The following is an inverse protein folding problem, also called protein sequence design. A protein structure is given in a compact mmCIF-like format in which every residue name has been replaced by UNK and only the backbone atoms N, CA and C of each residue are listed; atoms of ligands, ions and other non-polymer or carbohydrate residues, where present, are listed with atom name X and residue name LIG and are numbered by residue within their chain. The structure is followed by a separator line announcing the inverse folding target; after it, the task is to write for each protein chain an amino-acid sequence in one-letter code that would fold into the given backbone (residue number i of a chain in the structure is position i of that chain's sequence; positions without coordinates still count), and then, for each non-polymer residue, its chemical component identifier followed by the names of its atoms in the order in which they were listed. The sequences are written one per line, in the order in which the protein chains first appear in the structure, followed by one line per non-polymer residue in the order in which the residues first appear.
data_IF_902302040750
#
_entry.id   IF_902302040750
#
_cell.length_a   1.000
_cell.length_b   1.000
_cell.length_c   1.000
_cell.angle_alpha   90.00
_cell.angle_beta   90.00
_cell.angle_gamma   90.00
#
_symmetry.space_group_name_H-M   'P 1'
#
loop_
_entity.id
_entity.type
_entity.pdbx_description
1 polymer ?
#
# COMPACT_ATOMS: atom_id res chain seq x y z
N UNK A 1 10.01 24.46 46.38
CA UNK A 1 8.96 24.29 47.03
C UNK A 1 7.86 23.08 46.37
N UNK A 2 7.15 22.83 47.00
CA UNK A 2 5.96 21.72 46.46
C UNK A 2 5.48 21.79 45.48
N UNK A 3 5.33 23.07 45.01
CA UNK A 3 4.68 23.66 44.20
C UNK A 3 5.56 23.92 42.56
N UNK A 4 7.30 24.24 42.95
CA UNK A 4 8.03 24.25 42.14
C UNK A 4 8.44 22.48 41.60
N UNK A 5 8.36 21.85 42.36
CA UNK A 5 8.49 20.58 42.21
C UNK A 5 7.47 19.60 40.99
N UNK A 6 6.02 19.77 41.49
CA UNK A 6 5.38 20.03 40.96
C UNK A 6 5.11 20.40 39.52
N UNK A 7 5.76 21.97 39.20
CA UNK A 7 5.74 21.67 37.77
C UNK A 7 6.84 21.08 37.24
N UNK A 8 8.26 21.02 37.62
CA UNK A 8 9.10 20.42 37.32
C UNK A 8 8.54 18.60 36.82
N UNK A 9 7.96 18.11 37.54
CA UNK A 9 7.34 16.77 37.12
C UNK A 9 6.60 16.74 36.53
N UNK A 10 5.64 17.90 36.02
CA UNK A 10 4.75 17.82 34.70
C UNK A 10 5.42 18.06 33.50
N UNK A 11 6.32 18.95 33.63
CA UNK A 11 7.29 18.93 32.80
C UNK A 11 8.01 17.75 31.91
N UNK A 12 8.62 17.22 32.80
CA UNK A 12 9.22 15.95 32.48
C UNK A 12 8.17 14.97 31.91
N UNK A 13 7.02 15.11 32.35
CA UNK A 13 6.25 13.91 32.08
C UNK A 13 5.44 14.31 30.64
N UNK A 14 5.63 15.89 30.44
CA UNK A 14 5.16 16.39 29.17
C UNK A 14 6.32 16.17 27.90
N UNK A 15 7.65 15.87 28.50
CA UNK A 15 8.63 15.72 27.72
C UNK A 15 8.71 14.40 27.35
N UNK A 16 8.33 13.51 28.57
CA UNK A 16 8.32 11.68 27.75
C UNK A 16 7.46 11.75 26.77
N UNK A 17 5.94 12.05 27.27
CA UNK A 17 5.32 12.03 26.59
C UNK A 17 4.92 11.97 25.39
N UNK A 18 5.44 13.50 24.59
CA UNK A 18 6.30 13.86 23.44
C UNK A 18 7.21 13.18 22.42
N UNK A 19 8.41 13.09 23.64
CA UNK A 19 9.19 12.09 23.02
C UNK A 19 8.86 10.07 22.50
N UNK A 20 7.77 10.07 23.16
CA UNK A 20 6.90 8.59 23.19
C UNK A 20 5.76 8.68 21.92
N UNK A 21 5.91 9.91 22.02
CA UNK A 21 4.87 10.03 20.45
C UNK A 21 5.95 9.74 19.03
N UNK A 22 6.56 11.07 19.60
CA UNK A 22 7.59 10.83 18.55
C UNK A 22 8.20 9.70 17.76
N UNK A 23 8.84 8.62 19.16
CA UNK A 23 8.78 7.32 18.86
C UNK A 23 8.58 6.22 18.16
N UNK A 24 6.84 6.63 19.00
CA UNK A 24 5.93 6.20 18.00
C UNK A 24 5.68 6.03 16.41
N UNK A 25 5.47 7.60 16.12
CA UNK A 25 5.05 7.88 14.84
C UNK A 25 6.62 7.87 13.99
N UNK A 26 7.41 7.67 14.56
CA UNK A 26 9.24 7.13 13.66
C UNK A 26 9.03 5.70 13.16
N UNK A 27 8.03 4.71 14.53
CA UNK A 27 8.15 3.25 14.38
C UNK A 27 7.36 2.97 13.40
N UNK A 28 6.10 3.72 12.97
CA UNK A 28 4.96 3.74 12.56
C UNK A 28 5.23 4.12 10.53
N UNK A 29 6.23 5.32 10.78
CA UNK A 29 6.60 5.33 9.31
C UNK A 29 8.02 4.07 8.90
N UNK A 30 8.27 3.78 9.43
CA UNK A 30 9.27 2.59 9.29
C UNK A 30 8.47 1.48 9.25
N UNK A 31 7.28 1.17 9.60
CA UNK A 31 6.71 0.14 8.98
C UNK A 31 5.81 0.37 7.81
N UNK A 32 5.37 1.54 7.56
CA UNK A 32 4.72 1.87 6.41
C UNK A 32 5.50 1.55 5.07
N UNK A 33 7.07 2.13 5.26
CA UNK A 33 7.95 2.38 4.53
C UNK A 33 8.16 0.66 3.64
N UNK A 34 7.92 -0.36 4.79
CA UNK A 34 8.08 -1.73 4.58
C UNK A 34 6.65 -2.18 3.62
N UNK A 35 5.63 -1.96 4.09
CA UNK A 35 4.28 -2.21 3.68
C UNK A 35 4.23 -1.78 2.52
N UNK A 36 4.54 -0.23 2.19
CA UNK A 36 4.73 0.43 0.73
C UNK A 36 5.66 -0.64 -0.54
N UNK A 37 6.51 -1.01 0.13
CA UNK A 37 7.66 -1.30 -0.36
C UNK A 37 7.12 -2.98 -1.43
N UNK A 38 6.75 -3.92 -0.32
CA UNK A 38 6.35 -4.87 -0.34
C UNK A 38 4.95 -4.82 -0.95
N UNK A 39 4.27 -4.05 -0.86
CA UNK A 39 2.67 -4.16 -2.26
C UNK A 39 3.29 -3.23 -3.24
N UNK A 40 4.25 -2.27 -3.06
CA UNK A 40 4.13 -2.01 -5.01
C UNK A 40 4.83 -2.70 -5.52
N UNK A 41 5.72 -4.26 -5.21
CA UNK A 41 6.02 -5.66 -5.35
C UNK A 41 5.09 -6.28 -5.86
N UNK A 42 4.28 -6.39 -5.26
CA UNK A 42 2.80 -7.18 -5.50
C UNK A 42 2.24 -6.15 -7.21
N UNK A 43 1.94 -4.97 -6.80
CA UNK A 43 1.24 -4.42 -7.89
C UNK A 43 2.05 -4.57 -9.05
N UNK A 44 3.78 -4.31 -9.09
CA UNK A 44 4.38 -5.02 -10.71
C UNK A 44 4.05 -5.67 -11.09
N UNK A 45 3.81 -7.07 -9.77
CA UNK A 45 3.48 -8.37 -10.98
C UNK A 45 2.31 -8.49 -10.76
N UNK A 46 1.65 -7.99 -10.28
CA UNK A 46 0.64 -8.45 -10.76
C UNK A 46 -0.08 -7.40 -11.76
N UNK A 47 0.56 -6.47 -12.56
CA UNK A 47 0.88 -5.32 -13.72
C UNK A 47 1.28 -7.20 -14.55
N UNK A 48 2.56 -7.25 -14.47
CA UNK A 48 3.27 -8.23 -15.04
C UNK A 48 1.99 -9.60 -15.85
N UNK A 49 1.52 -10.09 -14.78
CA UNK A 49 0.45 -11.19 -14.86
C UNK A 49 -0.23 -10.95 -15.69
N UNK A 50 -0.77 -9.77 -15.62
CA UNK A 50 -2.47 -9.32 -16.35
C UNK A 50 -2.10 -8.99 -17.50
N UNK A 51 -0.66 -8.52 -17.63
CA UNK A 51 -0.46 -8.16 -19.05
C UNK A 51 0.06 -9.64 -20.21
N UNK A 52 0.75 -10.57 -19.12
CA UNK A 52 0.22 -12.17 -19.57
C UNK A 52 -0.88 -12.68 -19.54
N UNK A 53 -1.91 -12.38 -19.24
CA UNK A 53 -3.18 -13.01 -19.32
C UNK A 53 -3.71 -12.47 -20.77
N UNK A 54 -3.44 -11.09 -20.78
CA UNK A 54 -4.52 -10.46 -22.22
C UNK A 54 -3.56 -11.07 -23.10
N UNK A 55 -2.28 -11.15 -23.28
CA UNK A 55 -1.83 -11.86 -24.41
C UNK A 55 -2.36 -13.81 -24.62
N UNK A 56 -2.43 -13.97 -23.28
CA UNK A 56 -3.16 -15.51 -23.61
C UNK A 56 -4.34 -15.07 -24.55
N UNK A 57 -5.01 -14.17 -23.72
CA UNK A 57 -6.76 -14.01 -24.27
C UNK A 57 -6.41 -13.77 -25.81
N UNK A 58 -5.89 -12.63 -26.29
CA UNK A 58 -5.55 -12.78 -27.81
C UNK A 58 -5.31 -13.93 -28.70
N UNK A 59 -4.35 -14.58 -28.52
CA UNK A 59 -4.38 -16.02 -28.89
C UNK A 59 -5.17 -16.38 -28.98
N UNK A 60 -5.76 -16.81 -27.28
CA UNK A 60 -7.44 -18.06 -27.52
C UNK A 60 -7.99 -17.39 -27.81
N UNK A 61 -8.45 -16.07 -28.61
CA UNK A 61 -9.83 -15.13 -29.24
C UNK A 61 -8.97 -15.54 -30.74
N UNK A 62 -8.15 -15.27 -31.52
CA UNK A 62 -7.38 -15.51 -32.66
C UNK A 62 -7.76 -17.13 -32.78
N UNK A 63 -7.40 -17.79 -31.89
CA UNK A 63 -7.52 -19.82 -32.57
C UNK A 63 -8.98 -20.26 -32.37
N UNK A 64 -9.83 -19.19 -31.77
CA UNK A 64 -11.45 -19.65 -31.12
C UNK A 64 -11.70 -19.14 -32.82
N UNK A 65 -11.37 -17.91 -33.92
CA UNK A 65 -11.87 -17.59 -35.12
C UNK A 65 -11.34 -17.88 -35.56
N UNK A 66 -10.24 -18.90 -36.01
CA UNK A 66 -9.76 -20.10 -36.72
C UNK A 66 -10.11 -21.29 -36.73
N UNK A 67 -11.59 -21.36 -35.80
CA UNK A 67 -12.03 -22.54 -35.33
C UNK A 67 -11.28 -23.63 -34.66
N UNK A 68 -10.39 -23.23 -33.97
CA UNK A 68 -8.82 -24.08 -33.43
C UNK A 68 -9.47 -24.42 -31.51
N UNK A 69 -10.52 -23.46 -31.14
CA UNK A 69 -10.43 -23.58 -30.02
C UNK A 69 -11.90 -23.55 -29.47
N UNK A 70 -12.58 -24.05 -28.76
CA UNK A 70 -13.87 -23.64 -28.08
C UNK A 70 -14.36 -22.19 -27.44
N UNK A 71 -15.53 -22.27 -27.20
CA UNK A 71 -15.96 -21.00 -26.89
C UNK A 71 -15.51 -20.61 -24.99
N UNK A 72 -15.62 -22.01 -25.04
CA UNK A 72 -15.14 -22.19 -23.28
C UNK A 72 -13.87 -21.76 -22.94
N UNK A 73 -13.19 -22.20 -24.06
CA UNK A 73 -11.54 -22.31 -23.11
C UNK A 73 -11.56 -20.75 -23.46
N UNK A 74 -12.26 -19.62 -24.54
CA UNK A 74 -11.72 -18.18 -24.45
C UNK A 74 -12.60 -17.46 -23.05
N UNK A 75 -13.51 -18.26 -22.75
CA UNK A 75 -14.17 -17.40 -21.78
C UNK A 75 -13.21 -18.03 -20.42
N UNK A 76 -12.45 -19.08 -20.24
CA UNK A 76 -11.42 -19.27 -19.06
C UNK A 76 -10.40 -18.28 -18.88
N UNK A 77 -10.05 -17.91 -20.45
CA UNK A 77 -8.88 -17.18 -20.05
C UNK A 77 -9.38 -15.72 -19.84
N UNK A 78 -10.71 -15.20 -20.56
CA UNK A 78 -10.89 -13.96 -19.97
C UNK A 78 -11.20 -13.63 -18.41
N UNK A 79 -11.79 -14.74 -17.95
CA UNK A 79 -11.86 -14.60 -16.26
C UNK A 79 -10.88 -14.77 -15.74
N UNK A 80 -9.54 -15.48 -16.27
CA UNK A 80 -8.36 -15.19 -15.78
C UNK A 80 -8.04 -13.86 -15.81
N UNK A 81 -8.22 -13.33 -16.92
CA UNK A 81 -7.53 -12.08 -17.30
C UNK A 81 -8.22 -10.38 -16.35
N UNK A 82 -9.57 -10.96 -16.58
CA UNK A 82 -10.61 -10.13 -15.84
C UNK A 82 -10.13 -10.20 -14.37
N UNK A 83 -9.75 -10.97 -13.70
CA UNK A 83 -9.02 -11.46 -12.28
C UNK A 83 -7.63 -10.76 -11.95
N UNK A 84 -7.09 -11.03 -12.89
CA UNK A 84 -5.62 -10.18 -12.66
C UNK A 84 -5.55 -8.65 -12.68
N UNK A 85 -6.69 -8.32 -13.90
CA UNK A 85 -7.27 -6.43 -14.03
C UNK A 85 -7.47 -6.28 -12.69
N UNK A 86 -8.51 -6.93 -11.58
CA UNK A 86 -9.01 -6.57 -10.38
C UNK A 86 -8.02 -6.45 -9.60
N UNK A 87 -7.04 -7.42 -9.41
CA UNK A 87 -5.72 -7.83 -8.64
C UNK A 87 -5.32 -6.33 -9.13
N UNK A 88 -4.77 -6.33 -10.10
CA UNK A 88 -3.57 -5.09 -10.36
C UNK A 88 -4.18 -3.39 -9.85
N UNK A 89 -5.33 -3.25 -9.75
CA UNK A 89 -6.39 -1.95 -9.42
C UNK A 89 -6.45 -2.18 -7.97
N UNK A 90 -6.87 -3.15 -7.56
CA UNK A 90 -6.66 -3.28 -6.12
C UNK A 90 -5.47 -3.09 -5.32
N UNK A 91 -4.41 -3.88 -5.70
CA UNK A 91 -2.57 -3.39 -4.99
C UNK A 91 -2.50 -2.05 -5.08
N UNK A 92 -2.33 -1.38 -6.26
CA UNK A 92 -2.23 -0.25 -6.98
C UNK A 92 -2.67 0.58 -6.08
N UNK A 93 -4.43 0.68 -5.32
CA UNK A 93 -5.41 1.18 -4.44
C UNK A 93 -4.32 1.16 -3.29
N UNK A 94 -4.39 -0.05 -2.95
CA UNK A 94 -3.57 -0.15 -1.79
C UNK A 94 -2.36 0.67 -1.15
N UNK A 95 -1.43 0.99 -2.34
CA UNK A 95 0.02 1.73 -2.32
C UNK A 95 -0.20 3.03 -1.93
N UNK A 96 -1.38 3.82 -2.84
CA UNK A 96 -2.01 4.79 -2.52
C UNK A 96 -2.17 5.24 -1.23
N UNK A 97 -2.94 4.31 -0.63
CA UNK A 97 -4.03 4.31 0.09
C UNK A 97 -2.47 4.19 1.77
N UNK A 98 -1.45 3.95 1.41
CA UNK A 98 -0.41 3.82 2.06
C UNK A 98 0.79 5.02 2.49
N UNK A 99 0.72 5.32 1.21
CA UNK A 99 1.53 6.80 0.62
C UNK A 99 0.43 7.48 1.33
N UNK A 100 -0.48 7.20 1.20
CA UNK A 100 -1.40 8.88 2.12
C UNK A 100 -1.04 8.60 3.65
N UNK A 101 -1.16 7.31 4.44
CA UNK A 101 -1.07 7.48 5.47
C UNK A 101 0.39 7.59 6.11
N UNK A 102 1.14 7.48 4.87
CA UNK A 102 2.38 7.99 5.43
C UNK A 102 2.63 9.36 5.51
N UNK A 103 1.89 10.16 4.34
CA UNK A 103 1.52 11.45 4.31
C UNK A 103 1.39 12.44 5.77
N UNK A 104 0.37 11.34 5.93
CA UNK A 104 -0.48 11.76 7.28
C UNK A 104 0.57 12.16 8.62
N UNK A 105 1.49 11.27 8.60
CA UNK A 105 2.13 10.36 9.68
C UNK A 105 3.45 11.84 9.82
N UNK A 106 3.60 11.84 8.32
CA UNK A 106 5.19 12.89 8.23
C UNK A 106 4.58 14.44 8.37
N UNK A 107 3.25 14.87 8.06
CA UNK A 107 2.92 16.01 7.96
C UNK A 107 2.34 16.34 9.86
N UNK A 108 1.92 15.31 10.37
CA UNK A 108 1.79 15.28 12.08
C UNK A 108 3.34 15.68 12.76
N UNK A 109 4.46 14.89 12.13
CA UNK A 109 5.57 15.08 12.85
C UNK A 109 6.33 16.47 12.38
N UNK A 110 6.40 16.80 11.05
CA UNK A 110 6.62 18.50 10.40
C UNK A 110 6.01 19.42 11.30
N UNK A 111 4.93 18.84 11.48
CA UNK A 111 4.15 20.15 12.66
C UNK A 111 4.51 20.49 13.93
N UNK A 112 4.89 18.82 14.98
CA UNK A 112 5.11 19.01 15.82
C UNK A 112 6.55 19.21 16.43
N UNK A 113 7.35 19.43 14.93
CA UNK A 113 9.01 19.99 14.93
C UNK A 113 8.97 21.53 14.74
N UNK A 114 7.66 22.09 14.40
CA UNK A 114 7.52 23.27 13.88
C UNK A 114 7.51 23.95 15.41
N UNK A 115 7.27 23.13 16.41
CA UNK A 115 6.84 23.77 18.11
C UNK A 115 7.93 23.71 18.83
#
# INVERSE_FOLDING_TARGET
SASLEAVKMAEETATRKLRQSTEDANRDLRRLEKQISAKARQAAEATTLAAQAKRNLDIFQAQYDAGQRQVMDVVGVYETYTRQQQAQVALKYDVVKLRVEMARIQGVLADGSAI
#
